data_IF_219569757469
#
_entry.id   IF_219569757469
#
_cell.length_a   1.000
_cell.length_b   1.000
_cell.length_c   1.000
_cell.angle_alpha   90.00
_cell.angle_beta   90.00
_cell.angle_gamma   90.00
#
_symmetry.space_group_name_H-M   'P 1'
#
loop_
_entity.id
_entity.type
_entity.pdbx_description
1 polymer ?
#
# COMPACT_ATOMS: atom_id res chain seq x y z
N UNK A 1 4.33 -52.18 23.19
CA UNK A 1 3.24 -51.91 24.50
C UNK A 1 3.70 -50.53 25.33
N UNK A 2 2.82 -49.69 25.16
CA UNK A 2 2.32 -49.18 26.60
C UNK A 2 3.47 -48.12 27.39
N UNK A 3 3.63 -46.90 27.13
CA UNK A 3 2.61 -45.95 27.75
C UNK A 3 3.04 -46.37 29.45
N UNK A 4 3.58 -45.31 30.21
CA UNK A 4 2.95 -44.54 31.30
C UNK A 4 4.10 -43.13 31.66
N UNK A 5 3.56 -41.89 31.78
CA UNK A 5 4.50 -40.71 32.45
C UNK A 5 4.27 -41.13 34.00
N UNK A 6 5.59 -40.46 34.64
CA UNK A 6 4.87 -39.42 35.50
C UNK A 6 6.18 -38.53 36.25
N UNK A 7 6.49 -37.20 35.29
CA UNK A 7 6.37 -36.66 36.38
C UNK A 7 7.86 -35.82 37.43
N UNK A 8 8.63 -34.73 37.16
CA UNK A 8 9.00 -33.57 37.57
C UNK A 8 9.35 -32.90 37.08
N UNK A 9 8.79 -32.13 36.69
CA UNK A 9 9.31 -30.41 36.41
C UNK A 9 10.23 -29.69 37.04
N UNK A 10 11.24 -29.45 36.82
CA UNK A 10 12.12 -28.44 37.78
C UNK A 10 12.74 -27.12 36.27
N UNK A 11 12.15 -26.68 35.58
CA UNK A 11 12.21 -25.25 36.08
C UNK A 11 13.63 -24.55 36.19
N UNK A 12 14.21 -24.53 34.65
CA UNK A 12 15.07 -23.47 34.16
C UNK A 12 14.57 -22.50 33.55
N UNK A 13 14.14 -21.03 34.28
CA UNK A 13 13.31 -20.37 33.58
C UNK A 13 14.40 -19.15 33.34
N UNK A 14 14.97 -19.13 31.96
CA UNK A 14 16.15 -17.81 31.63
C UNK A 14 14.69 -16.98 31.08
N UNK A 15 14.38 -15.94 31.35
CA UNK A 15 13.76 -14.86 30.43
C UNK A 15 14.63 -14.53 29.80
N UNK A 16 13.81 -14.76 28.36
CA UNK A 16 13.53 -14.35 27.17
C UNK A 16 12.82 -13.29 27.72
N UNK A 17 13.69 -11.99 27.70
CA UNK A 17 12.64 -10.45 27.86
C UNK A 17 12.23 -9.97 26.36
N UNK A 18 10.73 -10.29 26.34
CA UNK A 18 9.79 -10.28 25.31
C UNK A 18 9.96 -8.44 25.83
N UNK A 19 10.44 -7.93 23.90
CA UNK A 19 10.34 -6.73 23.04
C UNK A 19 8.79 -6.38 23.25
N UNK A 20 7.59 -5.56 23.55
CA UNK A 20 6.84 -5.41 23.59
C UNK A 20 6.76 -5.23 21.70
N UNK A 21 6.12 -5.88 21.41
CA UNK A 21 5.59 -6.04 20.33
C UNK A 21 4.51 -4.60 19.80
N UNK A 22 4.98 -3.57 19.49
CA UNK A 22 3.93 -2.98 18.95
C UNK A 22 3.78 -2.99 17.45
N UNK A 23 3.49 -4.14 16.95
CA UNK A 23 2.53 -4.43 16.24
C UNK A 23 1.44 -4.04 15.95
N UNK A 24 1.12 -2.53 16.06
CA UNK A 24 -0.14 -1.69 15.87
C UNK A 24 -0.59 -2.80 14.53
N UNK A 25 -1.71 -3.86 14.91
CA UNK A 25 -2.18 -4.63 14.32
C UNK A 25 -3.17 -3.18 13.46
N UNK A 26 -2.99 -3.17 12.23
CA UNK A 26 -3.55 -2.51 11.00
C UNK A 26 -4.74 -3.76 10.95
N UNK A 27 -6.10 -3.27 11.49
CA UNK A 27 -7.33 -4.32 11.00
C UNK A 27 -6.73 -4.57 9.31
N UNK A 28 -6.47 -5.19 8.84
CA UNK A 28 -6.23 -5.45 7.37
C UNK A 28 -7.81 -6.05 7.04
N UNK A 29 -8.88 -6.08 7.39
CA UNK A 29 -10.19 -6.51 7.01
C UNK A 29 -10.99 -5.41 6.93
N UNK A 30 -10.16 -4.06 5.94
CA UNK A 30 -10.91 -3.02 5.25
C UNK A 30 -11.05 -3.86 4.02
N UNK A 31 -12.15 -4.34 3.49
CA UNK A 31 -12.73 -4.64 2.25
C UNK A 31 -11.60 -4.46 0.81
N UNK A 32 -11.08 -5.42 0.32
CA UNK A 32 -9.96 -4.77 -0.69
C UNK A 32 -10.87 -4.72 -1.92
N UNK A 33 -11.13 -2.90 -1.65
CA UNK A 33 -10.72 -1.60 -2.89
C UNK A 33 -9.71 -2.19 -3.80
N UNK A 34 -9.62 -2.47 -4.84
CA UNK A 34 -8.92 -2.75 -5.39
C UNK A 34 -8.03 -1.27 -5.63
N UNK A 35 -6.80 -1.75 -5.50
CA UNK A 35 -5.41 -0.46 -5.27
C UNK A 35 -6.04 0.33 -7.00
N UNK A 36 -5.54 1.98 -7.62
CA UNK A 36 -5.70 2.10 -8.41
C UNK A 36 -4.99 1.85 -9.86
N UNK A 37 -3.95 1.31 -9.30
CA UNK A 37 -3.28 0.10 -10.12
C UNK A 37 -3.46 -0.79 -10.45
N UNK A 38 -4.39 -1.64 -9.82
CA UNK A 38 -4.86 -2.67 -10.05
C UNK A 38 -6.36 -2.43 -10.83
N UNK A 39 -6.70 -1.75 -10.73
CA UNK A 39 -8.18 -0.76 -11.48
C UNK A 39 -7.55 -0.49 -13.01
N UNK A 40 -6.98 -0.20 -12.66
CA UNK A 40 -5.58 0.09 -14.28
C UNK A 40 -5.56 -0.74 -15.04
N UNK A 41 -4.80 -1.86 -14.59
CA UNK A 41 -4.31 -2.55 -14.97
C UNK A 41 -5.14 -4.15 -15.43
N UNK A 42 -7.05 -3.88 -15.06
CA UNK A 42 -8.26 -4.87 -15.59
C UNK A 42 -8.64 -3.66 -16.71
N UNK A 43 -8.71 -2.61 -17.26
CA UNK A 43 -8.73 -2.30 -18.24
C UNK A 43 -8.26 -2.42 -19.76
N UNK A 44 -9.50 -3.63 -20.35
CA UNK A 44 -8.98 -3.79 -21.90
C UNK A 44 -8.94 -2.70 -22.57
N UNK A 45 -8.21 -2.02 -23.32
CA UNK A 45 -8.76 -1.25 -24.35
C UNK A 45 -8.33 -1.52 -25.88
N UNK A 46 -7.13 -1.83 -26.09
CA UNK A 46 -6.64 -2.88 -26.77
C UNK A 46 -7.49 -4.01 -27.81
N UNK A 47 -7.64 -4.91 -27.23
CA UNK A 47 -8.77 -5.63 -27.27
C UNK A 47 -10.05 -5.16 -28.30
N UNK A 48 -10.80 -4.12 -27.44
CA UNK A 48 -11.66 -3.71 -28.09
C UNK A 48 -11.50 -2.85 -29.18
N UNK A 49 -11.11 -1.82 -29.31
CA UNK A 49 -10.36 -1.30 -30.42
C UNK A 49 -9.89 -2.42 -31.38
N UNK A 50 -9.16 -3.19 -31.26
CA UNK A 50 -8.83 -4.26 -32.42
C UNK A 50 -10.28 -4.87 -32.82
N UNK A 51 -11.43 -5.00 -31.90
CA UNK A 51 -12.89 -5.46 -32.17
C UNK A 51 -12.99 -4.40 -33.18
N UNK A 52 -13.53 -3.32 -32.52
CA UNK A 52 -13.84 -2.19 -33.78
C UNK A 52 -13.25 -2.17 -35.28
N UNK A 53 -12.15 -2.07 -35.07
CA UNK A 53 -11.32 -2.02 -36.02
C UNK A 53 -11.80 -2.99 -37.18
N UNK A 54 -11.49 -4.65 -36.82
CA UNK A 54 -12.09 -5.74 -37.20
C UNK A 54 -13.43 -5.49 -38.20
N UNK A 55 -14.23 -4.89 -36.89
CA UNK A 55 -15.77 -5.29 -37.60
C UNK A 55 -15.66 -3.86 -38.80
N UNK A 56 -15.10 -2.90 -39.07
CA UNK A 56 -15.17 -1.85 -40.31
C UNK A 56 -14.36 -2.52 -41.46
N UNK A 57 -13.64 -3.46 -41.29
CA UNK A 57 -12.80 -3.98 -42.04
C UNK A 57 -13.50 -5.27 -42.52
N UNK A 58 -14.27 -5.57 -42.03
CA UNK A 58 -15.19 -7.39 -42.49
C UNK A 58 -16.64 -6.99 -42.80
N UNK A 59 -17.19 -5.18 -42.83
CA UNK A 59 -18.36 -4.80 -42.82
C UNK A 59 -19.62 -4.95 -42.31
N UNK A 60 -18.97 -5.65 -41.34
CA UNK A 60 -19.85 -5.52 -39.66
C UNK A 60 -20.26 -4.61 -39.27
N UNK A 61 -19.79 -3.20 -39.35
CA UNK A 61 -19.72 -1.92 -39.48
C UNK A 61 -19.76 -0.70 -40.17
N UNK A 62 -20.53 0.08 -40.21
CA UNK A 62 -20.50 1.15 -41.45
C UNK A 62 -19.23 1.95 -40.77
N UNK A 63 -18.62 2.34 -41.52
CA UNK A 63 -17.64 3.64 -40.88
C UNK A 63 -18.39 5.08 -40.11
N UNK A 64 -19.81 5.03 -40.75
CA UNK A 64 -20.26 6.25 -40.31
C UNK A 64 -21.27 5.97 -38.63
N UNK A 65 -20.89 4.76 -38.60
CA UNK A 65 -21.29 3.87 -37.56
C UNK A 65 -19.92 3.76 -36.42
N UNK A 66 -18.91 4.14 -36.43
CA UNK A 66 -17.74 3.47 -35.90
C UNK A 66 -17.97 4.75 -34.58
N UNK A 67 -18.05 5.90 -34.97
CA UNK A 67 -18.04 7.05 -33.85
C UNK A 67 -19.11 6.89 -32.89
N UNK A 68 -19.87 6.42 -33.03
CA UNK A 68 -21.01 6.17 -31.88
C UNK A 68 -20.91 4.95 -30.87
N UNK A 69 -19.79 3.83 -31.54
CA UNK A 69 -19.37 2.75 -31.21
C UNK A 69 -17.67 2.66 -30.12
N UNK A 70 -17.55 4.27 -31.17
CA UNK A 70 -16.36 4.55 -30.25
C UNK A 70 -16.24 4.90 -29.24
N UNK A 71 -17.93 5.67 -28.69
CA UNK A 71 -17.60 6.01 -27.13
C UNK A 71 -17.27 5.71 -25.82
N UNK A 72 -17.76 4.00 -25.89
CA UNK A 72 -16.98 2.87 -24.91
C UNK A 72 -15.54 3.21 -24.65
N UNK A 73 -14.84 3.27 -25.73
CA UNK A 73 -13.36 3.60 -25.28
C UNK A 73 -13.19 4.81 -25.01
N UNK A 74 -13.92 5.70 -25.75
CA UNK A 74 -12.96 7.20 -24.98
C UNK A 74 -13.42 7.40 -23.12
N UNK A 75 -14.75 6.47 -23.37
CA UNK A 75 -15.08 6.67 -21.92
C UNK A 75 -13.80 6.05 -20.68
N UNK A 76 -13.54 4.99 -21.06
CA UNK A 76 -12.55 4.07 -20.72
C UNK A 76 -11.04 4.69 -20.99
N UNK A 77 -11.03 5.66 -21.88
CA UNK A 77 -9.24 6.28 -21.42
C UNK A 77 -10.08 7.33 -20.92
N UNK A 78 -10.68 7.79 -20.44
CA UNK A 78 -11.16 9.46 -19.53
C UNK A 78 -11.34 8.75 -18.49
N UNK A 79 -11.70 7.34 -17.61
CA UNK A 79 -11.54 6.88 -16.85
C UNK A 79 -10.26 6.71 -16.32
N UNK A 80 -9.79 5.50 -17.35
CA UNK A 80 -7.99 5.48 -16.89
C UNK A 80 -7.16 6.61 -16.54
N UNK A 81 -7.64 7.97 -17.61
CA UNK A 81 -6.92 9.20 -16.59
C UNK A 81 -7.39 9.80 -15.56
N UNK A 82 -8.68 9.54 -14.97
CA UNK A 82 -8.97 10.22 -14.09
C UNK A 82 -8.08 8.84 -12.78
N UNK A 83 -8.20 7.92 -12.98
CA UNK A 83 -7.68 6.67 -12.00
C UNK A 83 -6.47 7.34 -11.28
N UNK A 84 -5.24 7.61 -12.99
CA UNK A 84 -4.19 7.56 -13.08
C UNK A 84 -4.02 8.75 -12.12
N UNK A 85 -4.80 9.91 -12.35
CA UNK A 85 -4.59 11.01 -11.11
C UNK A 85 -5.06 10.67 -9.61
N UNK A 86 -5.52 9.53 -9.10
CA UNK A 86 -5.79 9.06 -8.07
C UNK A 86 -4.47 8.21 -7.44
N UNK A 87 -3.44 8.57 -8.23
CA UNK A 87 -2.36 8.05 -7.44
C UNK A 87 -1.34 8.45 -7.07
N UNK A 88 -1.06 8.69 -5.71
CA UNK A 88 -0.38 9.48 -4.73
C UNK A 88 1.20 9.72 -5.42
N UNK A 89 1.35 10.69 -5.87
CA UNK A 89 2.91 11.36 -6.20
C UNK A 89 2.51 11.02 -7.95
N UNK A 90 1.65 11.18 -8.42
CA UNK A 90 1.91 10.47 -9.85
C UNK A 90 1.86 12.12 -10.60
N UNK A 91 1.59 13.12 -10.28
CA UNK A 91 0.85 14.66 -10.38
C UNK A 91 2.01 15.47 -9.68
N UNK A 92 3.27 15.35 -8.89
CA UNK A 92 4.18 15.46 -7.89
C UNK A 92 5.26 15.59 -9.14
N UNK A 93 5.87 16.77 -9.01
CA UNK A 93 7.22 17.02 -9.22
C UNK A 93 8.32 16.24 -8.93
N UNK A 94 9.66 15.97 -9.69
CA UNK A 94 10.49 15.32 -8.67
C UNK A 94 11.06 16.30 -7.72
N UNK A 95 11.00 17.62 -7.46
CA UNK A 95 11.51 18.27 -7.20
C UNK A 95 10.48 18.57 -5.20
N UNK A 96 9.27 18.25 -5.54
CA UNK A 96 8.31 18.07 -4.82
C UNK A 96 8.40 17.20 -4.04
N UNK A 97 8.62 15.72 -4.69
CA UNK A 97 8.80 14.41 -3.95
C UNK A 97 10.26 14.55 -2.72
N UNK A 98 11.56 15.20 -3.44
CA UNK A 98 12.53 15.67 -2.62
C UNK A 98 12.17 16.11 -1.67
N UNK A 99 11.69 17.67 -1.82
CA UNK A 99 10.95 18.04 -0.43
C UNK A 99 10.65 17.24 0.57
N UNK A 100 9.76 16.54 0.06
CA UNK A 100 8.39 15.63 0.87
C UNK A 100 9.30 14.81 2.01
N UNK A 101 10.52 14.24 0.49
CA UNK A 101 11.53 13.42 1.51
C UNK A 101 12.49 14.15 2.67
N UNK A 102 12.99 15.67 2.40
CA UNK A 102 13.55 16.05 3.20
C UNK A 102 12.61 16.11 4.36
N UNK A 103 11.76 16.76 4.47
CA UNK A 103 11.33 17.23 5.47
C UNK A 103 10.40 15.74 6.47
N UNK A 104 9.72 15.12 5.40
CA UNK A 104 9.74 13.49 6.29
C UNK A 104 11.21 13.41 7.64
N UNK A 105 12.41 13.11 6.33
CA UNK A 105 13.74 13.04 7.15
C UNK A 105 14.00 13.66 8.42
N UNK A 106 13.81 15.20 8.56
CA UNK A 106 13.31 15.67 9.27
C UNK A 106 13.07 15.55 10.51
N UNK A 107 11.36 15.37 10.28
CA UNK A 107 10.50 15.12 11.28
C UNK A 107 10.96 13.72 12.29
N UNK A 108 11.07 12.83 11.47
CA UNK A 108 11.97 11.65 11.88
C UNK A 108 13.46 11.73 12.90
N UNK A 109 13.97 13.00 12.54
CA UNK A 109 15.13 12.72 13.31
C UNK A 109 14.69 13.63 14.38
N UNK A 110 14.20 14.90 14.61
CA UNK A 110 13.00 15.15 15.43
C UNK A 110 12.59 14.47 16.43
N UNK A 111 11.18 13.76 15.91
CA UNK A 111 10.97 12.82 16.41
C UNK A 111 11.88 11.60 17.80
N UNK A 112 12.73 11.32 16.69
CA UNK A 112 13.46 10.34 17.35
C UNK A 112 14.70 10.38 18.20
N UNK A 113 15.04 12.14 18.30
CA UNK A 113 15.57 12.79 19.21
C UNK A 113 14.57 13.05 20.99
N UNK A 114 13.51 13.46 20.59
CA UNK A 114 12.49 13.93 21.46
C UNK A 114 12.23 12.35 22.27
N UNK A 115 11.88 10.73 21.96
CA UNK A 115 11.65 9.98 22.55
C UNK A 115 13.16 9.32 23.00
N UNK A 116 14.28 9.83 22.15
CA UNK A 116 15.64 9.57 23.45
C UNK A 116 15.99 10.52 24.12
N UNK A 117 15.48 11.71 24.39
CA UNK A 117 15.67 12.29 25.81
C UNK A 117 14.50 12.25 26.49
N UNK A 118 13.49 11.93 26.05
CA UNK A 118 12.22 11.77 27.28
C UNK A 118 12.38 10.10 27.88
N UNK A 119 13.19 9.46 27.18
CA UNK A 119 13.35 7.88 27.84
C UNK A 119 14.50 8.10 28.64
N UNK A 120 15.77 8.93 28.36
CA UNK A 120 16.74 9.30 29.55
C UNK A 120 16.66 9.94 30.57
N UNK A 121 15.09 10.81 30.63
CA UNK A 121 15.05 11.27 31.86
C UNK A 121 14.06 10.66 32.57
N UNK A 122 13.17 9.99 32.02
CA UNK A 122 12.63 8.16 32.49
C UNK A 122 13.34 7.75 33.01
N UNK A 123 14.69 7.10 32.69
CA UNK A 123 15.49 6.29 33.21
C UNK A 123 16.07 6.89 34.17
N UNK A 124 16.70 8.24 34.24
CA UNK A 124 17.11 9.13 35.38
C UNK A 124 16.04 9.25 36.05
N UNK A 125 15.14 9.07 36.46
CA UNK A 125 13.93 9.53 37.32
C UNK A 125 13.67 7.79 38.12
N UNK A 126 13.56 6.81 36.99
CA UNK A 126 13.37 5.92 37.80
C UNK A 126 15.24 4.76 38.66
N UNK A 127 16.45 5.29 38.48
CA UNK A 127 17.46 4.95 38.83
C UNK A 127 18.08 6.02 39.27
N UNK A 128 17.40 6.66 40.71
CA UNK A 128 17.89 7.57 41.19
C UNK A 128 19.83 7.60 41.92
N UNK A 129 19.69 6.57 41.87
CA UNK A 129 20.63 5.73 42.95
C UNK A 129 21.90 5.27 41.79
N UNK A 130 23.51 5.36 41.29
CA UNK A 130 24.26 5.08 40.78
C UNK A 130 25.13 6.37 40.39
#
# INVERSE_FOLDING_TARGET
MTDFMRNSALASKTAAVRAPDASIGVDKDELHEDSPLQKIRRTELLPELFGLLLDIDQGKMQAKDFDNNLGTVRLKIVTLILRLQDIEGICDSIKDQELRIQSLRESKRTKTQLIGEFRKQVLLRLNPET
#
